data_IF_317230152896
#
_entry.id   IF_317230152896
#
_cell.length_a   1.000
_cell.length_b   1.000
_cell.length_c   1.000
_cell.angle_alpha   90.00
_cell.angle_beta   90.00
_cell.angle_gamma   90.00
#
_symmetry.space_group_name_H-M   'P 1'
#
loop_
_entity.id
_entity.type
_entity.pdbx_description
1 polymer ?
#
# COMPACT_ATOMS: atom_id res chain seq x y z
N UNK A 1 -10.05 -8.12 3.14
CA UNK A 1 -11.13 -7.03 3.98
C UNK A 1 -12.11 -7.72 4.81
N UNK A 2 -12.44 -7.68 5.99
CA UNK A 2 -13.81 -7.91 6.94
C UNK A 2 -15.39 -7.70 5.87
N UNK A 3 -15.84 -8.79 5.83
CA UNK A 3 -16.80 -8.48 4.59
C UNK A 3 -18.03 -8.58 5.24
N UNK A 4 -18.41 -9.27 6.89
CA UNK A 4 -19.47 -9.37 7.22
C UNK A 4 -19.76 -8.35 8.58
N UNK A 5 -19.44 -7.01 8.52
CA UNK A 5 -19.37 -5.98 9.70
C UNK A 5 -18.27 -4.91 9.12
N UNK A 6 -18.91 -3.67 9.45
CA UNK A 6 -17.98 -2.36 9.60
C UNK A 6 -16.89 -2.73 10.61
N UNK A 7 -15.73 -2.24 10.65
CA UNK A 7 -14.64 -2.48 11.03
C UNK A 7 -13.64 -0.99 11.25
N UNK A 8 -13.73 -0.31 12.78
CA UNK A 8 -13.03 0.90 12.80
C UNK A 8 -11.89 0.30 13.49
N UNK A 9 -10.76 1.03 13.41
CA UNK A 9 -9.76 1.21 14.36
C UNK A 9 -9.28 2.80 14.45
N UNK A 10 -8.89 2.95 15.53
CA UNK A 10 -8.76 4.53 16.56
C UNK A 10 -7.54 4.18 16.91
N UNK A 11 -6.90 5.35 17.45
CA UNK A 11 -5.18 5.75 18.01
C UNK A 11 -4.37 7.09 17.61
N UNK A 12 -3.92 7.37 18.37
CA UNK A 12 -3.13 8.37 18.46
C UNK A 12 -1.21 8.53 17.24
N UNK A 13 -1.13 7.34 16.67
CA UNK A 13 0.02 6.72 16.87
C UNK A 13 0.16 7.69 15.40
N UNK A 14 0.89 8.20 15.22
CA UNK A 14 1.32 9.10 13.98
C UNK A 14 2.32 8.38 12.77
N UNK A 15 1.14 7.74 11.97
CA UNK A 15 1.78 6.68 11.00
C UNK A 15 2.80 7.71 9.50
N UNK A 16 3.84 6.90 8.92
CA UNK A 16 4.37 7.03 7.91
C UNK A 16 3.58 7.77 7.02
N UNK A 17 2.63 7.01 6.11
CA UNK A 17 1.35 7.75 5.38
C UNK A 17 0.86 9.07 5.93
N UNK A 18 0.75 9.56 7.33
CA UNK A 18 0.54 10.86 7.83
C UNK A 18 1.21 12.08 7.78
N UNK A 19 2.56 11.62 7.42
CA UNK A 19 3.93 12.48 7.37
C UNK A 19 4.17 12.73 5.51
N UNK A 20 3.41 11.76 4.64
CA UNK A 20 3.63 12.06 3.25
C UNK A 20 3.28 12.59 2.93
N UNK A 21 3.66 13.45 1.32
CA UNK A 21 3.21 14.99 1.39
C UNK A 21 2.23 14.35 -0.14
N UNK A 22 1.85 15.42 -0.87
CA UNK A 22 0.96 15.73 -2.18
C UNK A 22 1.81 15.48 -3.15
N UNK A 23 1.98 14.51 -4.44
CA UNK A 23 3.06 14.69 -4.99
C UNK A 23 2.13 15.71 -6.70
N UNK A 24 1.06 15.21 -6.54
CA UNK A 24 0.02 16.12 -7.38
C UNK A 24 -1.45 16.82 -6.82
N UNK A 25 -1.19 17.89 -6.98
CA UNK A 25 -2.72 18.70 -6.59
C UNK A 25 -4.15 19.12 -7.52
N UNK A 26 -5.31 19.17 -7.09
CA UNK A 26 -6.03 19.09 -7.77
C UNK A 26 -7.19 20.18 -6.98
N UNK A 27 -8.46 20.29 -7.57
CA UNK A 27 -9.29 20.94 -7.08
C UNK A 27 -10.58 20.50 -7.73
N UNK A 28 -11.26 20.50 -7.01
CA UNK A 28 -12.93 20.00 -7.30
C UNK A 28 -14.24 21.50 -7.30
N UNK A 29 -14.65 21.76 -8.99
CA UNK A 29 -15.59 22.72 -8.92
C UNK A 29 -16.55 22.47 -7.60
N UNK A 30 -16.98 23.48 -6.61
CA UNK A 30 -18.06 23.59 -5.54
C UNK A 30 -17.37 23.03 -4.27
N UNK A 31 -16.18 22.77 -4.37
CA UNK A 31 -15.28 22.08 -3.36
C UNK A 31 -13.80 23.06 -3.18
N UNK A 32 -13.99 24.14 -3.31
CA UNK A 32 -12.78 24.97 -3.66
C UNK A 32 -11.97 24.88 -1.89
N UNK A 33 -12.88 24.98 -1.33
CA UNK A 33 -12.27 24.87 0.29
C UNK A 33 -11.63 23.99 0.88
N UNK A 34 -11.45 22.63 0.03
CA UNK A 34 -11.11 21.44 0.16
C UNK A 34 -9.58 21.56 -0.64
N UNK A 35 -8.31 21.35 -0.34
CA UNK A 35 -7.36 20.84 -0.75
C UNK A 35 -7.39 19.28 -0.57
N UNK A 36 -6.98 19.27 -2.45
CA UNK A 36 -7.29 17.35 -2.98
C UNK A 36 -5.62 16.99 -3.32
N UNK A 37 -5.14 15.95 -3.35
CA UNK A 37 -4.25 15.59 -3.92
C UNK A 37 -3.56 13.96 -4.16
N UNK A 38 -3.13 13.44 -4.96
CA UNK A 38 -2.43 12.45 -5.09
C UNK A 38 -1.32 11.70 -3.78
N UNK A 39 -1.26 11.25 -2.97
CA UNK A 39 -0.27 11.23 -1.95
C UNK A 39 1.07 10.62 -2.42
N UNK A 40 1.99 10.91 -2.15
CA UNK A 40 3.08 10.35 -2.43
C UNK A 40 3.74 8.90 -1.57
N UNK A 41 2.65 7.57 -2.28
CA UNK A 41 2.55 6.43 -1.35
C UNK A 41 2.66 5.46 -2.24
N UNK A 42 3.38 4.06 -1.57
CA UNK A 42 3.31 2.79 -2.60
C UNK A 42 1.78 2.86 -2.66
N UNK A 43 0.84 2.72 -2.37
CA UNK A 43 -0.74 2.39 -2.67
C UNK A 43 -1.39 3.88 -3.50
N UNK A 44 -2.31 3.82 -4.17
CA UNK A 44 -3.17 4.59 -4.15
C UNK A 44 -3.55 5.54 -3.22
N UNK A 45 -3.92 6.53 -3.08
CA UNK A 45 -4.16 7.44 -2.27
C UNK A 45 -4.53 8.70 -2.65
N UNK A 46 -5.70 9.16 -2.69
CA UNK A 46 -6.54 10.25 -2.72
C UNK A 46 -6.75 11.16 -1.56
N UNK A 47 -5.60 12.06 -1.03
CA UNK A 47 -5.61 13.00 0.12
C UNK A 47 -7.20 14.04 -0.14
N UNK A 48 -7.70 14.70 0.95
CA UNK A 48 -8.66 15.66 0.93
C UNK A 48 -8.27 15.76 2.23
N UNK A 49 -8.04 17.43 2.25
CA UNK A 49 -7.45 18.39 3.54
C UNK A 49 -8.72 19.62 3.72
N UNK A 50 -8.88 19.62 4.45
CA UNK A 50 -9.87 21.23 5.25
C UNK A 50 -10.35 21.34 6.53
N UNK A 51 -10.88 22.20 7.01
CA UNK A 51 -11.57 22.76 8.12
C UNK A 51 -12.42 22.76 8.38
N UNK A 52 -13.46 22.30 7.38
CA UNK A 52 -14.70 21.86 7.70
C UNK A 52 -14.90 20.15 7.13
N UNK A 53 -15.14 19.44 8.03
CA UNK A 53 -15.52 18.01 8.15
C UNK A 53 -16.18 17.53 7.47
N UNK A 54 -17.63 18.07 7.53
CA UNK A 54 -18.57 17.85 6.62
C UNK A 54 -18.61 17.68 4.64
N UNK A 55 -17.91 19.06 4.71
CA UNK A 55 -17.18 18.87 3.34
C UNK A 55 -16.52 17.62 2.70
N UNK A 56 -15.08 17.35 3.74
CA UNK A 56 -14.55 16.34 2.90
C UNK A 56 -15.59 14.90 3.05
N UNK A 57 -16.72 14.49 3.49
CA UNK A 57 -17.43 13.62 4.21
C UNK A 57 -18.28 13.93 3.00
N UNK A 58 -18.59 14.71 2.32
CA UNK A 58 -19.65 15.08 1.08
C UNK A 58 -18.63 14.77 -0.25
N UNK A 59 -17.34 15.34 -0.71
CA UNK A 59 -16.21 14.86 -1.63
C UNK A 59 -16.32 13.39 -0.97
N UNK A 60 -15.90 13.28 -0.12
CA UNK A 60 -15.09 11.26 0.01
C UNK A 60 -16.37 10.85 -0.86
N UNK A 61 -17.50 10.70 -0.33
CA UNK A 61 -19.06 10.20 -0.98
C UNK A 61 -18.71 10.19 -2.41
N UNK A 62 -18.37 11.34 -2.64
CA UNK A 62 -18.82 11.65 -4.53
C UNK A 62 -17.54 11.01 -4.75
N UNK A 63 -16.40 10.45 -3.85
CA UNK A 63 -15.40 10.10 -5.00
C UNK A 63 -15.65 8.49 -4.49
N UNK A 64 -15.98 7.88 -3.44
CA UNK A 64 -16.59 6.22 -3.50
C UNK A 64 -17.50 5.94 -4.30
N UNK A 65 -18.37 7.04 -4.56
CA UNK A 65 -19.76 6.35 -5.62
C UNK A 65 -19.27 5.93 -7.09
N UNK A 66 -18.20 7.04 -7.13
CA UNK A 66 -17.64 7.16 -8.59
C UNK A 66 -16.75 5.94 -8.75
N UNK A 67 -15.80 5.66 -7.71
CA UNK A 67 -15.01 4.62 -7.90
C UNK A 67 -15.94 3.45 -7.65
N UNK A 68 -16.80 2.72 -7.14
CA UNK A 68 -17.62 1.96 -7.46
C UNK A 68 -18.02 1.38 -8.61
N UNK A 69 -18.07 2.29 -9.85
CA UNK A 69 -19.10 1.95 -10.80
C UNK A 69 -17.56 1.84 -11.79
N UNK A 70 -16.54 2.55 -11.66
CA UNK A 70 -15.09 3.08 -12.54
C UNK A 70 -14.41 1.75 -13.17
N UNK A 71 -14.91 1.80 -14.22
CA UNK A 71 -13.85 0.37 -15.25
C UNK A 71 -12.72 1.69 -16.07
N UNK A 72 -11.23 1.51 -16.08
CA UNK A 72 -10.50 1.61 -17.33
C UNK A 72 -9.81 0.26 -17.13
N UNK A 73 -9.82 -0.08 -18.48
CA UNK A 73 -9.28 -1.50 -19.13
C UNK A 73 -7.51 -1.41 -19.19
N UNK A 74 -7.53 -0.13 -19.55
CA UNK A 74 -5.88 0.65 -20.07
C UNK A 74 -5.22 -0.10 -18.49
N UNK A 75 -5.71 0.47 -17.51
CA UNK A 75 -4.97 0.36 -16.32
C UNK A 75 -5.27 -1.22 -15.06
N UNK A 76 -6.35 -2.10 -16.08
CA UNK A 76 -6.43 -3.36 -15.48
C UNK A 76 -7.33 -3.06 -14.51
N UNK A 77 -8.22 -2.12 -14.37
CA UNK A 77 -9.37 -1.62 -13.68
C UNK A 77 -10.63 -2.45 -14.14
N UNK A 78 -11.24 -3.53 -13.35
CA UNK A 78 -12.62 -3.66 -13.70
C UNK A 78 -13.44 -2.94 -12.26
N UNK A 79 -14.35 -2.44 -12.43
CA UNK A 79 -15.84 -2.36 -11.64
C UNK A 79 -16.18 -3.57 -10.92
N UNK A 80 -16.56 -4.19 -11.97
CA UNK A 80 -17.07 -6.00 -11.28
C UNK A 80 -16.39 -6.52 -12.58
N UNK A 81 -17.13 -7.87 -12.02
CA UNK A 81 -16.97 -9.39 -13.00
C UNK A 81 -18.08 -10.62 -12.68
N UNK A 82 -18.60 -10.56 -13.92
CA UNK A 82 -19.64 -11.67 -13.32
C UNK A 82 -20.55 -10.98 -12.38
N UNK A 83 -21.13 -9.94 -12.36
CA UNK A 83 -21.81 -9.53 -11.41
C UNK A 83 -20.77 -9.29 -9.73
N UNK A 84 -19.82 -9.63 -9.55
CA UNK A 84 -19.01 -9.39 -8.28
C UNK A 84 -18.71 -8.15 -8.53
N UNK A 85 -18.53 -6.79 -7.52
CA UNK A 85 -17.93 -5.72 -7.07
C UNK A 85 -16.77 -5.80 -7.15
N UNK A 86 -15.77 -5.05 -7.61
CA UNK A 86 -14.03 -5.41 -6.94
C UNK A 86 -13.57 -3.77 -6.42
N UNK A 87 -14.23 -2.47 -6.41
CA UNK A 87 -13.69 -1.57 -6.35
C UNK A 87 -14.46 -1.20 -4.54
N UNK A 88 -13.59 -0.69 -4.31
CA UNK A 88 -14.07 -0.36 -2.70
C UNK A 88 -12.91 1.01 -2.31
N UNK A 89 -13.12 1.39 -1.34
CA UNK A 89 -11.94 2.43 -0.65
C UNK A 89 -11.78 1.95 1.06
N UNK A 90 -10.41 2.38 0.97
CA UNK A 90 -10.46 2.33 2.91
C UNK A 90 -10.16 3.74 3.23
N UNK A 91 -11.22 4.26 3.74
CA UNK A 91 -10.72 5.44 4.45
C UNK A 91 -10.26 5.50 5.81
N UNK A 92 -9.52 6.70 5.78
CA UNK A 92 -8.35 7.47 6.98
C UNK A 92 -8.60 8.64 7.35
N UNK A 93 -9.11 8.93 8.14
CA UNK A 93 -9.35 10.08 8.87
C UNK A 93 -8.69 10.63 10.03
N UNK A 94 -7.93 11.62 10.05
CA UNK A 94 -7.17 12.16 10.80
C UNK A 94 -7.29 13.73 11.36
N UNK A 95 -7.33 13.96 12.64
CA UNK A 95 -6.59 15.71 12.78
C UNK A 95 -5.42 16.83 12.71
N UNK A 96 -5.31 16.98 11.84
CA UNK A 96 -4.12 17.68 11.63
C UNK A 96 -4.26 19.21 12.26
N UNK A 97 -4.19 19.72 13.37
CA UNK A 97 -4.17 21.08 14.08
C UNK A 97 -5.40 21.60 13.51
N UNK A 98 -5.87 22.42 13.04
CA UNK A 98 -7.31 23.04 13.09
C UNK A 98 -7.71 22.31 11.57
N UNK A 99 -7.07 21.42 10.91
CA UNK A 99 -7.52 21.04 9.93
C UNK A 99 -7.93 19.72 9.95
N UNK A 100 -9.05 19.01 9.32
CA UNK A 100 -9.33 17.67 8.94
C UNK A 100 -8.73 16.89 7.86
N UNK A 101 -8.23 15.93 7.68
CA UNK A 101 -7.66 15.14 6.52
C UNK A 101 -8.48 13.71 6.72
N UNK A 102 -8.93 13.26 5.40
CA UNK A 102 -9.39 12.14 4.68
C UNK A 102 -8.43 11.52 3.75
N UNK A 103 -7.78 10.40 3.74
CA UNK A 103 -7.26 9.85 3.11
C UNK A 103 -8.01 8.45 2.44
N UNK A 104 -8.26 8.57 1.24
CA UNK A 104 -9.20 7.73 0.61
C UNK A 104 -8.10 6.99 -0.26
N UNK A 105 -7.84 5.75 0.28
CA UNK A 105 -7.14 4.30 -0.28
C UNK A 105 -8.02 3.28 -1.16
N UNK A 106 -7.90 3.78 -2.98
CA UNK A 106 -8.18 3.00 -3.78
C UNK A 106 -8.12 1.45 -3.58
N UNK A 107 -8.94 0.94 -3.24
CA UNK A 107 -8.68 -0.75 -3.68
C UNK A 107 -9.36 -1.13 -4.66
N UNK A 108 -9.03 -2.77 -4.84
CA UNK A 108 -9.86 -3.24 -6.04
C UNK A 108 -9.30 -4.98 -5.29
N UNK A 109 -10.72 -5.68 -5.72
CA UNK A 109 -10.30 -7.03 -5.03
C UNK A 109 -10.31 -8.20 -6.42
N UNK A 110 -10.48 -7.58 -7.95
CA UNK A 110 -10.32 -8.58 -9.10
C UNK A 110 -8.84 -9.47 -8.71
N UNK A 111 -9.52 -11.24 -9.28
CA UNK A 111 -8.62 -12.07 -9.24
C UNK A 111 -8.01 -12.73 -10.61
N UNK A 112 -7.59 -12.97 -10.81
CA UNK A 112 -6.96 -13.77 -12.22
C UNK A 112 -6.49 -15.41 -12.17
N UNK A 113 -6.47 -16.20 -12.85
CA UNK A 113 -5.91 -17.34 -12.81
C UNK A 113 -4.43 -17.24 -12.53
N UNK A 114 -3.49 -16.58 -13.17
CA UNK A 114 -2.29 -15.80 -12.88
C UNK A 114 -2.13 -15.37 -10.82
N UNK A 115 -3.50 -14.77 -10.34
CA UNK A 115 -3.36 -14.19 -9.33
C UNK A 115 -4.47 -14.66 -8.65
N UNK A 116 -4.81 -15.63 -8.43
CA UNK A 116 -5.69 -16.11 -7.11
C UNK A 116 -6.20 -15.57 -5.80
N UNK A 117 -5.08 -15.22 -5.25
CA UNK A 117 -5.15 -14.07 -3.86
C UNK A 117 -5.38 -12.74 -4.60
N UNK A 118 -5.81 -12.24 -5.66
CA UNK A 118 -5.51 -10.85 -6.42
C UNK A 118 -4.51 -10.35 -6.67
N UNK A 119 -5.17 -9.51 -8.09
CA UNK A 119 -4.11 -8.64 -9.06
C UNK A 119 -3.49 -8.04 -8.16
N UNK A 120 -4.17 -7.22 -6.88
CA UNK A 120 -3.39 -6.23 -5.86
C UNK A 120 -3.60 -6.52 -4.65
N UNK A 121 -2.80 -7.36 -4.90
CA UNK A 121 -2.27 -8.19 -3.69
C UNK A 121 -0.44 -8.89 -3.56
N UNK A 122 -0.08 -8.81 -2.43
CA UNK A 122 1.31 -9.40 -2.76
C UNK A 122 1.86 -10.46 -3.46
N UNK A 123 2.53 -10.43 -4.31
CA UNK A 123 2.78 -11.30 -5.54
C UNK A 123 3.62 -12.42 -4.65
N UNK A 124 3.70 -13.58 -5.27
CA UNK A 124 4.19 -14.65 -4.77
C UNK A 124 5.88 -14.49 -4.38
N UNK A 125 6.50 -13.78 -5.06
CA UNK A 125 8.24 -13.24 -4.27
C UNK A 125 7.91 -13.00 -3.00
N UNK A 126 7.00 -12.14 -2.83
CA UNK A 126 6.83 -11.34 -1.50
C UNK A 126 6.60 -12.30 -0.67
N UNK A 127 5.83 -13.41 -0.42
CA UNK A 127 5.44 -14.57 0.31
C UNK A 127 6.35 -15.30 1.38
N UNK A 128 7.95 -14.97 1.32
CA UNK A 128 8.64 -14.82 1.85
C UNK A 128 8.69 -14.21 3.58
N UNK A 129 8.11 -13.17 3.04
CA UNK A 129 8.25 -11.93 3.91
C UNK A 129 6.87 -12.01 3.93
N UNK A 130 5.85 -11.44 3.65
CA UNK A 130 4.34 -11.06 3.48
C UNK A 130 3.34 -11.75 3.03
N UNK A 131 2.65 -12.67 2.72
CA UNK A 131 1.67 -13.32 2.39
C UNK A 131 0.11 -12.71 2.56
N UNK A 132 -0.27 -12.40 3.74
CA UNK A 132 -1.50 -12.23 4.39
C UNK A 132 -2.06 -10.53 3.47
N UNK A 133 -3.02 -10.53 3.84
CA UNK A 133 -3.68 -9.25 3.25
C UNK A 133 -3.59 -8.30 3.99
N UNK A 134 -3.48 -7.11 3.39
CA UNK A 134 -2.89 -5.71 4.25
C UNK A 134 -3.80 -4.81 4.56
N UNK A 135 -3.54 -5.06 6.18
CA UNK A 135 -4.67 -4.51 6.81
C UNK A 135 -4.39 -3.17 7.00
N UNK A 136 -5.48 -2.01 7.57
CA UNK A 136 -5.12 -0.94 8.26
C UNK A 136 -3.75 0.11 8.37
N UNK A 137 -3.09 -0.83 9.55
CA UNK A 137 -2.51 -0.31 10.07
C UNK A 137 -0.78 -0.40 8.94
N UNK A 138 -0.95 -1.75 8.38
CA UNK A 138 0.00 -2.08 7.47
C UNK A 138 -0.07 -0.56 5.78
N UNK A 139 -1.60 -0.88 5.40
CA UNK A 139 -1.41 0.63 4.55
C UNK A 139 -1.00 1.90 5.41
N UNK A 140 -0.82 2.35 6.32
CA UNK A 140 -0.63 3.41 6.77
C UNK A 140 1.01 3.20 6.73
N UNK A 141 1.77 2.13 6.94
CA UNK A 141 3.26 2.23 6.34
C UNK A 141 3.78 1.62 7.69
N UNK A 142 3.17 0.56 8.49
CA UNK A 142 4.13 -0.07 9.54
C UNK A 142 3.72 -1.06 9.38
N UNK A 143 4.78 -2.06 9.54
CA UNK A 143 4.66 -3.41 8.94
C UNK A 143 3.97 -4.37 9.73
N UNK A 144 3.34 -4.97 9.79
CA UNK A 144 2.85 -6.23 10.95
C UNK A 144 2.88 -7.56 9.80
N UNK A 145 3.99 -8.61 10.65
CA UNK A 145 4.64 -9.44 10.21
C UNK A 145 4.32 -10.42 11.02
N UNK A 146 4.73 -11.72 10.25
CA UNK A 146 4.51 -12.79 10.55
C UNK A 146 5.12 -13.29 11.72
N UNK A 147 4.89 -13.40 12.95
CA UNK A 147 5.60 -14.22 14.24
C UNK A 147 6.86 -14.91 13.71
N UNK A 148 6.69 -16.17 12.46
CA UNK A 148 7.79 -17.03 12.36
C UNK A 148 8.94 -16.13 12.02
N UNK A 149 9.05 -14.85 11.25
CA UNK A 149 9.84 -14.01 11.25
C UNK A 149 10.78 -13.64 12.06
N UNK A 150 10.57 -13.50 13.44
CA UNK A 150 11.53 -13.78 14.56
C UNK A 150 12.41 -14.54 14.60
N UNK A 151 11.99 -15.35 14.37
CA UNK A 151 12.82 -17.20 14.53
C UNK A 151 14.07 -16.99 13.27
N UNK A 152 13.36 -17.23 11.60
CA UNK A 152 13.44 -17.04 10.80
C UNK A 152 14.72 -15.56 10.42
N UNK A 153 13.98 -15.10 10.34
CA UNK A 153 15.33 -13.96 10.17
C UNK A 153 16.77 -13.90 11.57
N UNK A 154 16.35 -14.43 12.82
CA UNK A 154 17.87 -14.60 13.64
C UNK A 154 18.59 -15.71 13.22
N UNK A 155 17.94 -16.84 12.96
CA UNK A 155 18.70 -18.17 11.91
C UNK A 155 19.34 -17.37 10.38
N UNK A 156 18.67 -16.75 9.94
CA UNK A 156 19.32 -16.01 8.46
C UNK A 156 20.60 -15.22 8.69
N UNK A 157 20.49 -14.73 9.99
CA UNK A 157 21.85 -13.59 10.08
C UNK A 157 22.64 -14.36 10.52
N UNK A 158 22.36 -15.27 11.58
CA UNK A 158 23.53 -16.45 11.69
C UNK A 158 24.09 -17.15 10.22
N UNK A 159 23.08 -17.58 9.64
CA UNK A 159 23.37 -18.00 8.44
C UNK A 159 24.51 -17.33 7.55
N UNK A 160 23.91 -15.97 7.23
CA UNK A 160 24.74 -15.07 6.17
C UNK A 160 26.14 -15.19 6.85
N UNK A 161 26.25 -14.16 8.04
CA UNK A 161 27.84 -14.21 9.17
C UNK A 161 28.38 -15.64 8.93
N UNK A 162 28.27 -17.07 9.02
CA UNK A 162 28.97 -17.61 9.41
C UNK A 162 29.27 -18.56 7.70
N UNK A 163 28.44 -17.48 6.49
CA UNK A 163 29.12 -18.25 5.31
C UNK A 163 28.26 -19.59 4.84
N UNK A 164 27.39 -20.10 5.65
CA UNK A 164 26.28 -21.29 5.45
C UNK A 164 25.22 -21.47 3.90
N UNK A 165 25.00 -22.09 3.29
CA UNK A 165 24.27 -22.58 2.59
C UNK A 165 22.69 -22.35 2.89
N UNK A 166 21.93 -21.09 2.56
CA UNK A 166 20.83 -20.96 3.33
C UNK A 166 19.61 -21.55 2.75
N UNK A 167 20.17 -22.33 1.18
CA UNK A 167 19.42 -23.16 0.49
C UNK A 167 19.42 -24.54 1.38
N UNK A 168 20.27 -24.96 1.68
CA UNK A 168 20.15 -26.26 2.66
C UNK A 168 19.27 -26.23 4.16
N UNK A 169 18.76 -25.18 4.37
CA UNK A 169 17.55 -25.08 5.16
C UNK A 169 16.72 -25.20 4.93
N UNK A 170 15.85 -25.79 5.35
CA UNK A 170 14.66 -26.22 5.02
C UNK A 170 13.46 -24.55 5.26
N UNK A 171 13.63 -24.14 6.68
CA UNK A 171 13.54 -22.81 6.95
C UNK A 171 13.74 -21.58 6.12
N UNK A 172 14.88 -21.66 5.87
CA UNK A 172 15.61 -20.65 5.19
C UNK A 172 15.31 -20.32 3.66
N UNK A 173 15.28 -21.40 3.30
CA UNK A 173 15.33 -21.91 2.10
C UNK A 173 14.96 -20.83 1.10
N UNK A 174 13.38 -20.08 1.55
CA UNK A 174 12.63 -19.43 0.62
C UNK A 174 13.00 -18.08 0.70
N UNK A 175 13.95 -17.47 1.73
CA UNK A 175 14.70 -15.95 1.97
C UNK A 175 15.98 -16.10 0.84
N UNK A 176 16.34 -17.27 0.01
CA UNK A 176 17.91 -17.58 -0.47
C UNK A 176 17.92 -16.50 -0.92
N UNK A 177 17.27 -16.33 -2.76
CA UNK A 177 17.18 -15.81 -3.61
C UNK A 177 17.33 -14.13 -3.41
N UNK A 178 16.18 -13.95 -2.39
CA UNK A 178 16.12 -12.41 -1.53
C UNK A 178 17.48 -12.06 -0.82
N UNK A 179 18.43 -13.20 -0.31
CA UNK A 179 19.43 -12.86 0.15
C UNK A 179 20.80 -12.77 -1.08
N UNK A 180 20.31 -13.74 -1.78
CA UNK A 180 21.19 -13.46 -3.16
C UNK A 180 20.92 -11.70 -3.61
N UNK A 181 20.20 -11.32 -3.70
CA UNK A 181 19.76 -10.12 -4.70
C UNK A 181 20.87 -8.48 -3.72
N UNK A 182 20.05 -9.39 -2.14
CA UNK A 182 20.93 -7.39 -1.79
C UNK A 182 21.97 -7.64 -0.98
N UNK A 183 22.62 -8.98 -0.85
CA UNK A 183 23.69 -9.20 -0.24
C UNK A 183 25.32 -8.76 -1.39
N UNK A 184 25.29 -8.59 -2.28
CA UNK A 184 26.17 -7.85 -3.36
C UNK A 184 25.94 -6.21 -3.26
N UNK A 185 25.21 -5.48 -2.61
CA UNK A 185 24.88 -3.73 -1.62
C UNK A 185 25.30 -3.34 -0.92
N UNK A 186 25.98 -4.49 -0.38
CA UNK A 186 27.04 -4.16 1.27
C UNK A 186 28.18 -4.58 0.98
N UNK A 187 29.37 -4.15 1.46
CA UNK A 187 30.73 -3.92 1.22
C UNK A 187 31.43 -4.89 2.03
N UNK A 188 30.50 -5.52 3.36
CA UNK A 188 30.44 -6.82 4.13
C UNK A 188 29.34 -6.90 4.99
N UNK A 189 28.95 -8.14 5.39
CA UNK A 189 27.90 -8.39 6.05
C UNK A 189 28.27 -8.91 7.41
N UNK A 190 28.52 -7.98 8.56
CA UNK A 190 29.06 -8.88 10.04
C UNK A 190 28.13 -9.22 11.21
N UNK A 191 28.62 -10.10 12.05
CA UNK A 191 27.91 -10.24 12.96
C UNK A 191 27.08 -8.86 13.83
N UNK A 192 27.73 -7.09 14.02
CA UNK A 192 27.63 -6.10 14.20
C UNK A 192 26.31 -5.66 13.16
N UNK A 193 26.34 -5.96 12.10
CA UNK A 193 25.33 -5.06 10.90
C UNK A 193 24.58 -5.93 10.78
N UNK A 194 24.51 -7.28 10.29
CA UNK A 194 23.52 -7.62 9.92
C UNK A 194 22.43 -7.96 10.11
N UNK A 195 21.41 -7.24 11.58
CA UNK A 195 20.07 -6.96 11.84
C UNK A 195 19.55 -6.11 11.59
N UNK A 196 20.58 -4.50 11.58
CA UNK A 196 20.34 -3.76 10.45
C UNK A 196 20.06 -4.04 9.47
N UNK A 197 20.58 -4.92 8.35
CA UNK A 197 20.85 -4.47 6.96
C UNK A 197 19.21 -6.01 6.86
N UNK A 198 18.85 -6.46 7.70
CA UNK A 198 18.21 -7.59 7.71
C UNK A 198 16.58 -6.84 8.06
N UNK A 199 16.65 -5.90 8.63
CA UNK A 199 15.70 -4.74 9.43
C UNK A 199 15.16 -3.91 7.65
N UNK A 200 16.55 -3.24 7.01
CA UNK A 200 16.52 -2.25 5.87
C UNK A 200 15.84 -3.00 4.76
N UNK A 201 16.33 -4.20 4.99
CA UNK A 201 16.32 -5.12 3.52
C UNK A 201 14.31 -5.59 3.82
N UNK A 202 14.08 -6.36 4.70
CA UNK A 202 12.22 -6.25 4.66
C UNK A 202 11.95 -5.08 4.79
N UNK A 203 12.29 -3.99 5.44
CA UNK A 203 11.64 -2.86 5.29
C UNK A 203 11.17 -2.26 3.47
N UNK A 204 11.84 -2.93 2.23
CA UNK A 204 12.27 -2.60 1.12
C UNK A 204 11.13 -3.77 0.74
N UNK A 205 11.40 -5.05 1.03
CA UNK A 205 9.88 -5.70 0.64
C UNK A 205 8.39 -5.47 0.99
N UNK A 206 8.54 -4.85 2.25
CA UNK A 206 7.10 -4.76 2.69
C UNK A 206 6.96 -3.41 1.94
N UNK A 207 8.00 -2.43 1.16
CA UNK A 207 6.78 -1.28 0.28
C UNK A 207 6.57 -1.90 -0.45
N UNK A 208 7.56 -3.02 -1.78
CA UNK A 208 7.20 -3.35 -2.95
C UNK A 208 5.68 -4.26 -2.25
N UNK A 209 5.81 -5.00 -0.84
CA UNK A 209 4.18 -5.35 -0.67
C UNK A 209 2.84 -4.28 -0.54
N UNK A 210 3.10 -3.26 -0.45
CA UNK A 210 2.17 -2.20 -0.57
C UNK A 210 2.32 -1.60 -2.14
N UNK A 211 3.33 -1.95 -2.82
CA UNK A 211 3.31 -1.33 -4.26
C UNK A 211 2.08 -2.50 -5.66
N UNK A 212 2.74 -3.51 -4.86
CA UNK A 212 1.63 -4.58 -5.20
C UNK A 212 -0.16 -4.62 -5.12
N UNK A 213 0.06 -4.00 -3.57
CA UNK A 213 -1.52 -3.55 -3.06
C UNK A 213 -2.18 -2.88 -3.57
N UNK A 214 -1.47 -1.76 -5.00
CA UNK A 214 -1.37 -0.44 -4.97
C UNK A 214 -2.41 -0.77 -6.32
N UNK A 215 -3.50 -0.19 -6.54
CA UNK A 215 -4.15 -0.01 -7.90
C UNK A 215 -3.52 0.95 -8.98
N UNK A 216 -3.17 1.70 -8.33
CA UNK A 216 -2.26 2.63 -10.00
C UNK A 216 -0.54 2.06 -9.44
N UNK A 217 -0.21 1.97 -10.05
CA UNK A 217 1.41 1.75 -9.51
C UNK A 217 2.14 3.15 -9.82
N UNK A 218 3.41 3.15 -9.02
CA UNK A 218 3.81 4.36 -8.60
C UNK A 218 4.73 4.75 -9.80
N UNK A 219 4.21 4.42 -11.27
CA UNK A 219 4.92 4.83 -12.26
C UNK A 219 4.38 5.55 -13.19
N UNK A 220 4.89 6.62 -14.12
CA UNK A 220 4.34 7.88 -14.88
C UNK A 220 2.93 7.22 -15.36
N UNK A 221 2.81 6.02 -15.73
CA UNK A 221 1.44 5.32 -16.80
C UNK A 221 0.60 5.02 -15.53
N UNK A 222 0.82 5.11 -14.15
CA UNK A 222 -0.06 4.82 -13.42
C UNK A 222 -0.24 6.01 -12.57
N UNK A 223 0.39 6.87 -12.81
CA UNK A 223 0.07 8.00 -12.13
C UNK A 223 -1.31 8.97 -13.07
N UNK A 224 -1.26 8.46 -14.41
CA UNK A 224 -1.82 9.15 -15.49
C UNK A 224 -3.07 8.38 -15.44
N UNK A 225 -3.17 6.92 -15.36
CA UNK A 225 -4.53 6.54 -15.13
C UNK A 225 -5.18 7.20 -13.98
N UNK A 226 -4.03 7.39 -12.47
CA UNK A 226 -4.89 8.12 -11.37
C UNK A 226 -5.77 9.05 -11.81
N UNK A 227 -4.98 9.66 -12.46
CA UNK A 227 -5.00 11.00 -13.08
C UNK A 227 -6.70 11.15 -13.81
N UNK A 228 -6.80 9.95 -14.71
CA UNK A 228 -8.11 10.12 -15.46
C UNK A 228 -9.35 9.66 -14.85
N UNK A 229 -9.26 8.65 -13.96
CA UNK A 229 -9.89 8.30 -13.04
C UNK A 229 -10.57 9.90 -12.14
N UNK A 230 -9.91 10.54 -11.22
CA UNK A 230 -9.74 12.23 -10.95
C UNK A 230 -10.65 12.86 -11.78
N UNK A 231 -10.57 12.71 -13.15
CA UNK A 231 -11.00 13.61 -14.36
C UNK A 231 -12.25 13.33 -14.29
N UNK A 232 -12.44 11.91 -14.17
CA UNK A 232 -14.30 11.57 -14.30
C UNK A 232 -15.04 11.55 -13.25
N UNK A 233 -14.22 12.09 -12.26
CA UNK A 233 -15.08 12.58 -10.89
C UNK A 233 -15.47 13.97 -11.13
N UNK A 234 -14.44 14.58 -11.64
CA UNK A 234 -14.90 16.28 -11.60
C UNK A 234 -13.64 16.74 -11.46
N UNK A 235 -12.49 16.60 -11.10
CA UNK A 235 -11.14 17.02 -10.25
C UNK A 235 -10.51 17.80 -11.50
N UNK A 236 -9.95 19.26 -11.31
CA UNK A 236 -9.29 19.59 -12.48
C UNK A 236 -7.57 19.79 -11.74
N UNK A 237 -6.96 19.31 -12.57
CA UNK A 237 -5.56 19.45 -12.02
C UNK A 237 -4.47 20.54 -11.91
N UNK A 238 -4.01 20.87 -10.81
CA UNK A 238 -3.63 22.32 -10.75
C UNK A 238 -2.33 22.39 -11.17
#
# INVERSE_FOLDING_TARGET
>A
SILSHDHFQGGHYTFAMAKAEMEQKFTMPGFEDVEAGIVHWPMSVLRLRGENSDRLIDLGEKVLTAWRSYTDEAAFIYAETDGEPHNTITPIARKNGACYELDLVLRNNITTEEFPLGVYHPHQELHHIKKENIGLIEVMGLAVLPSRLKDELSKLADAIVEGKDIRADEMLAKHADWVDEFKHHYASITKENVDGILKEEVGKVFARVLEDAGVYKCTPEGREAFGRFLTSVGFVKK
#
